data_IF_366118520723
#
_entry.id   IF_366118520723
#
_cell.length_a   1.000
_cell.length_b   1.000
_cell.length_c   1.000
_cell.angle_alpha   90.00
_cell.angle_beta   90.00
_cell.angle_gamma   90.00
#
_symmetry.space_group_name_H-M   'P 1'
#
loop_
_entity.id
_entity.type
_entity.pdbx_description
1 polymer ?
#
# COMPACT_ATOMS: atom_id res chain seq x y z
N UNK A 1 -27.11 -16.64 -11.57
CA UNK A 1 -26.23 -17.07 -11.14
C UNK A 1 -25.59 -16.69 -9.52
N UNK A 2 -25.78 -17.26 -8.37
CA UNK A 2 -25.40 -16.60 -7.35
C UNK A 2 -24.30 -16.89 -6.24
N UNK A 3 -22.95 -17.48 -6.77
CA UNK A 3 -22.13 -17.97 -6.90
C UNK A 3 -20.78 -17.08 -6.27
N UNK A 4 -20.40 -17.32 -4.89
CA UNK A 4 -19.81 -16.24 -4.40
C UNK A 4 -18.47 -16.62 -4.95
N UNK A 5 -17.97 -15.06 -4.92
CA UNK A 5 -16.80 -14.35 -5.98
C UNK A 5 -16.13 -13.90 -5.18
N UNK A 6 -15.74 -13.94 -3.80
CA UNK A 6 -15.03 -13.19 -2.66
C UNK A 6 -13.85 -13.34 -3.56
N UNK A 7 -12.99 -14.91 -3.40
CA UNK A 7 -11.79 -15.26 -3.89
C UNK A 7 -11.46 -15.14 -5.42
N UNK A 8 -12.36 -14.79 -5.88
CA UNK A 8 -12.35 -14.67 -7.81
C UNK A 8 -11.85 -13.37 -7.98
N UNK A 9 -12.22 -12.15 -6.75
CA UNK A 9 -12.40 -11.10 -6.71
C UNK A 9 -11.21 -10.92 -6.56
N UNK A 10 -10.66 -11.70 -5.70
CA UNK A 10 -8.93 -11.37 -5.08
C UNK A 10 -7.69 -12.12 -5.99
N UNK A 11 -8.69 -12.98 -7.05
CA UNK A 11 -7.42 -13.48 -7.71
C UNK A 11 -7.37 -12.89 -9.18
N UNK A 12 -8.71 -11.76 -9.51
CA UNK A 12 -8.60 -11.36 -10.24
C UNK A 12 -8.13 -10.22 -10.15
N UNK A 13 -8.03 -9.19 -9.34
CA UNK A 13 -7.35 -8.15 -9.09
C UNK A 13 -5.50 -8.58 -9.10
N UNK A 14 -5.38 -9.87 -8.56
CA UNK A 14 -3.77 -10.08 -8.83
C UNK A 14 -3.36 -10.35 -9.95
N UNK A 15 -4.35 -11.11 -10.46
CA UNK A 15 -3.97 -11.39 -12.29
C UNK A 15 -3.92 -9.89 -13.01
N UNK A 16 -5.00 -9.14 -13.02
CA UNK A 16 -4.80 -7.69 -13.53
C UNK A 16 -3.30 -6.79 -12.90
N UNK A 17 -2.86 -6.47 -11.82
CA UNK A 17 -1.62 -6.31 -11.36
C UNK A 17 -0.55 -6.94 -12.08
N UNK A 18 -0.16 -8.25 -11.94
CA UNK A 18 0.65 -8.73 -13.15
C UNK A 18 1.24 -9.51 -11.60
N UNK A 19 0.82 -10.05 -10.49
CA UNK A 19 1.28 -10.01 -9.47
C UNK A 19 0.94 -11.96 -8.83
N UNK A 20 0.75 -12.85 -9.47
CA UNK A 20 0.81 -13.91 -9.52
C UNK A 20 1.61 -15.21 -9.02
N UNK A 21 2.26 -14.31 -9.62
CA UNK A 21 3.57 -15.09 -8.45
C UNK A 21 4.13 -14.99 -7.33
N UNK A 22 3.78 -14.15 -6.51
CA UNK A 22 3.66 -14.03 -5.42
C UNK A 22 2.51 -13.90 -4.60
N UNK A 23 1.09 -13.66 -5.38
CA UNK A 23 0.00 -13.93 -4.91
C UNK A 23 -0.79 -15.27 -5.40
N UNK A 24 -1.62 -15.93 -4.70
CA UNK A 24 -2.50 -17.25 -5.56
C UNK A 24 -3.60 -16.82 -5.87
N UNK A 25 -3.87 -17.51 -7.26
CA UNK A 25 -5.12 -17.42 -7.65
C UNK A 25 -6.16 -18.16 -7.40
N UNK A 26 -7.31 -18.51 -6.77
CA UNK A 26 -7.84 -19.48 -6.51
C UNK A 26 -9.69 -18.61 -6.60
N UNK A 27 -10.37 -19.49 -6.55
CA UNK A 27 -12.01 -19.33 -6.18
C UNK A 27 -12.41 -19.86 -5.15
N UNK A 28 -11.56 -20.47 -3.82
CA UNK A 28 -12.29 -20.89 -2.82
C UNK A 28 -11.46 -20.22 -1.51
N UNK A 29 -11.66 -19.65 -1.00
CA UNK A 29 -11.14 -19.06 0.44
C UNK A 29 -10.64 -20.03 1.43
N UNK A 30 -10.88 -21.38 1.77
CA UNK A 30 -9.86 -22.38 2.39
C UNK A 30 -8.49 -22.57 1.46
N UNK A 31 -9.03 -23.30 0.36
CA UNK A 31 -8.08 -23.61 -1.28
C UNK A 31 -7.05 -22.35 -1.04
N UNK A 32 -7.27 -21.17 -0.89
CA UNK A 32 -6.44 -19.60 -1.23
C UNK A 32 -5.94 -19.87 0.29
N UNK A 33 -6.11 -20.00 1.50
CA UNK A 33 -5.59 -20.22 2.55
C UNK A 33 -4.41 -21.29 2.19
N UNK A 34 -4.13 -22.28 2.32
CA UNK A 34 -3.48 -23.46 1.79
C UNK A 34 -1.92 -23.42 0.99
N UNK A 35 -2.86 -22.00 -0.24
CA UNK A 35 -1.81 -22.10 -1.52
C UNK A 35 -0.85 -21.12 -0.05
N UNK A 36 -1.29 -19.68 0.17
CA UNK A 36 -0.60 -18.60 1.20
C UNK A 36 0.31 -20.01 2.41
N UNK A 37 -0.14 -20.70 2.96
CA UNK A 37 0.57 -21.36 3.36
C UNK A 37 1.65 -22.00 2.38
N UNK A 38 1.30 -22.61 1.76
CA UNK A 38 2.51 -23.46 0.70
C UNK A 38 3.22 -22.38 0.64
N UNK A 39 3.02 -21.42 0.09
CA UNK A 39 4.04 -20.10 -0.33
C UNK A 39 5.14 -19.78 1.08
N UNK A 40 4.56 -19.72 2.27
CA UNK A 40 5.04 -19.66 3.32
C UNK A 40 4.81 -18.50 4.11
N UNK A 41 3.19 -17.67 3.54
CA UNK A 41 3.02 -16.30 3.41
C UNK A 41 1.59 -16.41 4.14
N UNK A 42 1.36 -17.41 5.40
CA UNK A 42 0.00 -17.01 6.20
C UNK A 42 0.19 -16.64 7.30
N UNK A 43 -0.51 -15.89 7.94
CA UNK A 43 -0.31 -15.12 9.09
C UNK A 43 -1.46 -15.51 10.30
N UNK A 44 -2.35 -16.27 11.38
CA UNK A 44 -2.82 -17.20 12.01
C UNK A 44 -2.82 -16.36 13.42
N UNK A 45 -3.33 -15.30 13.34
CA UNK A 45 -2.64 -14.37 14.67
C UNK A 45 -3.92 -12.83 13.96
N UNK A 46 -5.04 -12.96 15.22
CA UNK A 46 -6.05 -12.10 14.43
C UNK A 46 -5.95 -10.69 14.99
N UNK A 47 -4.29 -10.25 15.90
CA UNK A 47 -4.42 -9.25 16.02
C UNK A 47 -3.08 -8.82 15.45
N UNK A 48 -2.18 -9.39 14.33
CA UNK A 48 -1.65 -8.84 13.50
C UNK A 48 -2.01 -7.64 12.37
N UNK A 49 -1.04 -6.87 12.62
CA UNK A 49 -1.66 -5.10 12.16
C UNK A 49 -1.33 -5.66 10.52
N UNK A 50 -2.15 -5.70 9.56
CA UNK A 50 -1.98 -5.65 8.12
C UNK A 50 -1.55 -4.58 7.58
N UNK A 51 -0.48 -4.92 6.06
CA UNK A 51 -0.32 -4.07 5.44
C UNK A 51 -1.57 -3.78 3.88
N UNK A 52 -1.29 -2.86 3.96
CA UNK A 52 -1.60 -2.58 2.34
C UNK A 52 -1.61 -3.46 1.31
N UNK A 53 -2.39 -4.46 0.67
CA UNK A 53 -2.72 -5.02 -0.38
C UNK A 53 -2.47 -6.94 0.26
N UNK A 54 -2.26 -6.88 1.91
CA UNK A 54 -2.25 -8.06 2.47
C UNK A 54 -4.58 -8.64 2.12
N UNK A 55 -4.08 -9.77 2.15
CA UNK A 55 -5.34 -10.46 2.02
C UNK A 55 -5.91 -11.03 3.35
N UNK A 56 -7.17 -10.68 4.05
CA UNK A 56 -7.70 -10.42 5.06
C UNK A 56 -8.83 -12.10 4.96
N UNK A 57 -9.16 -12.72 5.07
CA UNK A 57 -9.79 -13.71 5.73
C UNK A 57 -10.49 -13.68 6.32
N UNK A 58 -11.91 -14.51 6.52
CA UNK A 58 -12.83 -14.18 7.45
C UNK A 58 -13.69 -15.67 7.65
N UNK A 59 -14.10 -15.93 9.23
CA UNK A 59 -14.78 -16.75 9.27
C UNK A 59 -15.68 -16.09 10.09
N UNK A 60 -17.04 -16.36 9.79
CA UNK A 60 -18.33 -16.05 10.77
C UNK A 60 -18.96 -16.38 11.69
N UNK A 61 -18.38 -17.52 11.93
CA UNK A 61 -18.65 -18.52 13.02
C UNK A 61 -17.28 -18.45 14.15
N UNK A 62 -16.06 -17.58 13.86
CA UNK A 62 -15.65 -17.03 14.85
C UNK A 62 -16.63 -16.39 16.49
N UNK A 63 -16.10 -17.09 17.33
CA UNK A 63 -16.35 -16.35 18.21
C UNK A 63 -16.00 -15.42 19.22
N UNK A 64 -14.48 -14.90 18.64
CA UNK A 64 -14.19 -13.32 18.83
C UNK A 64 -13.21 -14.03 20.06
N UNK A 65 -12.77 -15.33 20.72
CA UNK A 65 -11.84 -15.49 21.88
C UNK A 65 -10.53 -16.71 21.10
N UNK A 66 -9.54 -15.46 20.99
CA UNK A 66 -8.07 -16.00 21.03
C UNK A 66 -8.22 -16.08 19.32
N UNK A 67 -7.36 -16.38 18.43
CA UNK A 67 -6.93 -16.66 16.70
C UNK A 67 -8.16 -17.68 16.22
N UNK A 68 -8.79 -17.38 15.37
CA UNK A 68 -9.74 -18.43 14.73
C UNK A 68 -9.06 -18.97 13.92
N UNK A 69 -9.09 -20.62 14.25
CA UNK A 69 -8.69 -21.31 13.47
C UNK A 69 -9.23 -22.30 12.14
N UNK A 70 -10.95 -22.06 12.22
CA UNK A 70 -11.99 -22.31 11.47
C UNK A 70 -11.60 -22.26 9.96
N UNK A 71 -12.67 -22.69 8.75
CA UNK A 71 -12.79 -22.55 7.44
C UNK A 71 -13.25 -21.13 7.03
N UNK A 72 -12.34 -20.61 6.40
CA UNK A 72 -13.20 -19.63 5.88
C UNK A 72 -14.40 -19.65 5.22
N UNK A 73 -14.99 -18.13 5.51
CA UNK A 73 -16.26 -17.68 4.89
C UNK A 73 -15.96 -16.86 3.34
N UNK A 74 -14.76 -15.93 3.93
CA UNK A 74 -14.76 -14.52 3.29
C UNK A 74 -13.50 -14.40 2.80
N UNK A 75 -13.33 -13.72 2.12
CA UNK A 75 -12.03 -13.03 1.81
C UNK A 75 -11.72 -11.65 1.22
N UNK A 76 -11.14 -10.44 1.73
CA UNK A 76 -10.94 -9.12 1.39
C UNK A 76 -8.99 -9.27 1.10
N UNK A 77 -9.12 -7.49 0.58
CA UNK A 77 -7.91 -7.35 -0.10
C UNK A 77 -7.73 -6.22 1.19
N UNK A 78 -6.65 -5.55 1.37
CA UNK A 78 -6.32 -4.83 2.95
C UNK A 78 -6.02 -3.61 2.10
N UNK A 79 -6.96 -2.25 2.11
CA UNK A 79 -6.59 -1.19 1.64
C UNK A 79 -5.83 -0.35 2.26
N UNK A 80 -6.32 -0.15 3.80
CA UNK A 80 -5.60 0.52 4.89
C UNK A 80 -5.60 0.41 6.15
N UNK A 81 -4.84 0.42 6.84
CA UNK A 81 -5.11 0.48 8.50
C UNK A 81 -4.80 1.95 9.11
N UNK A 82 -5.55 2.58 9.65
CA UNK A 82 -5.71 3.60 10.74
C UNK A 82 -6.15 3.54 12.43
N UNK A 83 -5.39 3.81 13.33
CA UNK A 83 -5.37 3.15 14.33
C UNK A 83 -5.53 1.81 14.83
N UNK A 84 -6.88 1.58 14.79
CA UNK A 84 -7.41 -0.20 15.42
C UNK A 84 -8.34 -0.44 14.14
N UNK A 85 -8.17 0.70 13.27
CA UNK A 85 -9.25 -0.24 11.91
C UNK A 85 -8.64 -0.16 10.62
N UNK A 86 -9.06 -1.61 10.28
CA UNK A 86 -8.54 -1.89 8.74
C UNK A 86 -9.51 -1.75 8.05
N UNK A 87 -9.23 -0.74 6.96
CA UNK A 87 -10.36 -0.74 5.32
C UNK A 87 -10.25 -2.02 4.48
N UNK A 88 -10.80 -2.53 4.34
CA UNK A 88 -10.76 -3.56 3.14
C UNK A 88 -11.75 -3.52 1.57
N UNK A 89 -11.61 -4.13 1.08
CA UNK A 89 -12.40 -3.75 -0.30
C UNK A 89 -12.72 -5.26 -0.62
N UNK A 90 -13.88 -5.94 -0.74
CA UNK A 90 -13.78 -7.25 -0.72
C UNK A 90 -15.16 -6.70 -2.16
N UNK A 91 -14.94 -8.00 -2.58
CA UNK A 91 -16.02 -8.91 -4.04
C UNK A 91 -16.74 -9.25 -3.32
N UNK A 92 -18.09 -10.09 -3.26
CA UNK A 92 -19.58 -10.53 -3.66
C UNK A 92 -19.17 -10.03 -1.65
N UNK A 93 -19.22 -8.48 -1.46
CA UNK A 93 -20.02 -8.02 -0.35
C UNK A 93 -20.88 -7.34 -0.90
N UNK A 94 -22.67 -7.93 -0.38
CA UNK A 94 -23.61 -7.49 -0.80
C UNK A 94 -23.64 -7.57 -2.36
N UNK A 95 -23.37 -8.90 -3.35
CA UNK A 95 -23.29 -8.89 -4.33
C UNK A 95 -22.47 -7.58 -5.12
N UNK A 96 -21.49 -7.15 -4.57
CA UNK A 96 -21.06 -5.96 -5.09
C UNK A 96 -19.30 -5.71 -4.63
N UNK A 97 -18.57 -5.02 -5.28
CA UNK A 97 -17.42 -4.52 -4.98
C UNK A 97 -17.63 -3.29 -3.94
N UNK A 98 -17.43 -3.69 -2.49
CA UNK A 98 -17.64 -2.52 -1.15
C UNK A 98 -16.67 -2.58 -0.48
N UNK A 99 -16.66 -1.38 0.16
CA UNK A 99 -15.65 -1.53 1.64
C UNK A 99 -16.29 -2.38 2.72
N UNK A 100 -15.11 -2.41 3.60
CA UNK A 100 -16.20 -2.82 5.37
C UNK A 100 -14.79 -2.18 6.09
N UNK A 101 -15.16 -1.79 6.89
CA UNK A 101 -14.00 -1.55 8.19
C UNK A 101 -14.22 -2.98 9.50
N UNK A 102 -12.99 -3.07 9.73
CA UNK A 102 -12.94 -4.16 11.10
C UNK A 102 -11.87 -3.86 11.97
N UNK A 103 -12.03 -3.82 13.24
CA UNK A 103 -10.97 -3.69 14.20
C UNK A 103 -9.38 -4.42 13.69
N UNK A 104 -8.82 -4.28 14.29
CA UNK A 104 -7.70 -5.17 14.30
C UNK A 104 -7.88 -5.74 15.47
N UNK A 105 -7.34 -7.36 15.79
CA UNK A 105 -7.96 -8.33 16.43
C UNK A 105 -9.81 -8.40 17.08
N UNK A 106 -10.23 -8.06 15.65
CA UNK A 106 -11.61 -8.19 15.83
C UNK A 106 -12.28 -9.03 15.64
N UNK A 107 -14.01 -9.27 16.28
CA UNK A 107 -14.31 -11.08 15.53
C UNK A 107 -14.77 -11.04 13.92
N UNK A 108 -14.23 -12.29 13.87
CA UNK A 108 -14.58 -12.72 12.62
C UNK A 108 -13.23 -12.41 11.50
N UNK A 109 -12.28 -12.22 12.07
CA UNK A 109 -10.67 -12.40 11.34
C UNK A 109 -10.54 -13.95 11.50
N UNK A 110 -9.96 -14.49 10.33
CA UNK A 110 -9.70 -16.02 10.23
C UNK A 110 -8.06 -15.84 10.22
N UNK A 111 -7.53 -15.06 9.36
CA UNK A 111 -6.04 -14.59 9.72
C UNK A 111 -5.97 -13.87 7.96
N UNK A 112 -4.36 -14.13 7.49
CA UNK A 112 -3.70 -13.13 6.86
C UNK A 112 -3.23 -13.75 5.76
N UNK A 113 -3.48 -13.57 4.40
CA UNK A 113 -2.36 -14.11 3.37
C UNK A 113 -1.46 -12.83 2.79
N UNK A 114 -0.08 -12.20 3.26
CA UNK A 114 1.01 -11.26 3.18
C UNK A 114 1.58 -11.73 1.93
N UNK A 115 1.11 -11.19 0.67
CA UNK A 115 1.75 -11.46 -0.57
C UNK A 115 3.42 -10.88 -0.12
N UNK A 116 4.81 -11.75 -0.68
CA UNK A 116 5.96 -10.86 -1.27
C UNK A 116 6.22 -10.14 -1.61
N UNK A 117 5.51 -8.51 -1.73
CA UNK A 117 5.66 -7.07 -2.31
C UNK A 117 7.37 -6.69 -1.95
N UNK A 118 8.32 -7.11 -1.16
CA UNK A 118 8.97 -6.54 -1.05
C UNK A 118 10.24 -7.56 -2.24
N UNK A 119 9.97 -8.47 -2.42
CA UNK A 119 10.84 -9.58 -3.65
C UNK A 119 10.65 -8.64 -4.77
N UNK A 120 9.39 -7.88 -5.10
CA UNK A 120 9.14 -7.11 -6.46
C UNK A 120 9.48 -5.63 -5.97
N UNK A 121 9.62 -5.14 -5.16
CA UNK A 121 10.66 -4.45 -5.13
C UNK A 121 12.21 -4.51 -5.55
N UNK A 122 12.63 -5.47 -4.56
CA UNK A 122 14.19 -5.80 -4.89
C UNK A 122 14.89 -6.36 -5.98
N UNK A 123 14.21 -6.91 -7.31
CA UNK A 123 14.53 -7.28 -8.18
C UNK A 123 15.31 -6.53 -8.97
N UNK A 124 16.70 -6.79 -8.94
CA UNK A 124 17.41 -5.88 -9.94
C UNK A 124 17.27 -6.71 -11.61
N UNK A 125 17.19 -5.43 -12.22
CA UNK A 125 16.74 -5.73 -13.49
C UNK A 125 18.17 -6.26 -14.09
N UNK A 126 18.40 -7.09 -14.49
CA UNK A 126 18.84 -8.34 -15.40
C UNK A 126 18.54 -8.24 -16.73
N UNK A 127 18.61 -6.40 -17.33
CA UNK A 127 18.37 -6.25 -18.69
C UNK A 127 18.67 -5.12 -18.93
N UNK A 128 19.95 -4.07 -18.89
CA UNK A 128 19.96 -3.04 -19.39
C UNK A 128 19.53 -2.68 -20.89
N UNK A 129 19.18 -1.19 -21.35
CA UNK A 129 19.43 -0.35 -21.40
C UNK A 129 18.41 0.97 -21.06
N UNK A 130 18.24 1.07 -20.08
CA UNK A 130 17.88 2.87 -19.38
C UNK A 130 18.00 3.06 -18.57
N UNK A 131 18.78 3.82 -17.63
CA UNK A 131 19.17 3.39 -16.20
C UNK A 131 17.57 4.19 -15.37
N UNK A 132 16.38 3.92 -15.39
CA UNK A 132 15.30 4.19 -14.60
C UNK A 132 15.49 4.06 -13.00
N UNK A 133 14.77 5.24 -12.01
CA UNK A 133 15.22 4.54 -11.11
C UNK A 133 15.84 6.27 -10.41
N UNK A 134 15.90 5.41 -8.90
CA UNK A 134 16.58 7.18 -8.64
C UNK A 134 18.18 6.80 -8.54
N UNK A 135 18.56 8.41 -9.08
CA UNK A 135 19.82 8.93 -9.05
C UNK A 135 20.32 9.82 -7.92
N UNK A 136 21.26 9.41 -6.89
CA UNK A 136 21.63 10.00 -6.28
C UNK A 136 23.06 11.15 -6.92
N UNK A 137 23.22 12.48 -6.84
CA UNK A 137 23.88 13.25 -7.31
C UNK A 137 25.28 13.72 -6.02
N UNK A 138 26.55 13.71 -6.72
CA UNK A 138 27.71 13.71 -5.38
C UNK A 138 27.20 14.57 -4.23
N UNK A 139 26.26 15.29 -4.46
CA UNK A 139 25.68 16.52 -3.46
C UNK A 139 24.85 15.63 -2.76
N UNK A 140 24.63 14.22 -2.60
CA UNK A 140 23.77 13.84 -1.94
C UNK A 140 22.17 14.11 -2.30
N UNK A 141 21.92 15.04 -3.47
CA UNK A 141 20.33 15.02 -3.58
C UNK A 141 19.81 13.53 -4.86
N UNK A 142 18.54 13.42 -4.45
CA UNK A 142 17.81 12.45 -5.51
C UNK A 142 17.07 13.46 -6.78
N UNK A 143 17.40 12.61 -7.69
CA UNK A 143 16.49 12.47 -8.94
C UNK A 143 16.24 11.07 -9.37
N UNK A 144 14.89 11.61 -9.73
CA UNK A 144 14.41 10.15 -10.62
C UNK A 144 14.25 9.87 -11.62
N UNK A 145 14.38 8.79 -12.14
CA UNK A 145 14.44 8.47 -14.02
C UNK A 145 13.45 7.94 -14.13
N UNK A 146 12.70 8.55 -15.23
CA UNK A 146 11.24 7.52 -15.70
C UNK A 146 11.49 6.97 -16.34
N UNK A 147 10.31 5.94 -17.11
CA UNK A 147 10.60 4.96 -18.12
C UNK A 147 10.94 5.37 -19.56
N UNK A 148 10.34 6.98 -19.47
CA UNK A 148 10.88 7.26 -20.94
C UNK A 148 12.05 7.65 -20.97
N UNK A 149 13.15 7.66 -19.74
CA UNK A 149 14.64 8.38 -19.68
C UNK A 149 14.65 9.75 -19.30
N UNK A 150 13.44 10.05 -19.10
CA UNK A 150 13.45 11.59 -18.66
C UNK A 150 13.73 11.38 -17.13
N UNK A 151 13.36 12.54 -16.49
CA UNK A 151 13.89 12.45 -15.11
C UNK A 151 12.50 13.63 -14.26
N UNK A 152 11.72 12.88 -13.64
CA UNK A 152 10.76 13.93 -13.11
C UNK A 152 11.39 15.01 -12.38
N UNK A 153 10.12 16.08 -12.90
CA UNK A 153 10.50 17.43 -12.74
C UNK A 153 8.93 18.30 -12.96
N UNK A 154 8.92 19.08 -11.61
CA UNK A 154 7.52 20.12 -11.57
C UNK A 154 6.37 18.93 -11.20
N UNK A 155 6.48 17.81 -10.44
CA UNK A 155 5.15 17.00 -10.54
C UNK A 155 5.48 16.13 -9.25
N UNK A 156 4.32 15.75 -8.63
CA UNK A 156 3.98 14.74 -7.79
C UNK A 156 4.33 13.11 -8.39
N UNK A 157 5.48 12.14 -8.04
CA UNK A 157 5.25 10.91 -8.42
C UNK A 157 4.90 10.08 -7.58
N UNK A 158 4.17 8.90 -7.60
CA UNK A 158 3.73 7.55 -6.69
C UNK A 158 4.77 6.67 -6.98
N UNK A 159 5.87 6.59 -5.71
CA UNK A 159 7.29 5.14 -6.17
C UNK A 159 7.02 5.00 -4.96
N UNK A 160 6.88 3.56 -5.27
CA UNK A 160 6.79 2.37 -4.12
C UNK A 160 5.60 2.63 -2.92
N UNK A 161 4.40 2.81 -3.17
CA UNK A 161 3.59 3.75 -2.33
C UNK A 161 3.90 4.78 -1.84
N UNK A 162 4.62 5.39 -1.63
CA UNK A 162 4.66 7.07 -1.11
C UNK A 162 5.00 7.92 -2.32
N UNK A 163 4.24 8.98 -1.96
CA UNK A 163 4.18 10.06 -3.05
C UNK A 163 5.24 11.32 -2.39
N UNK A 164 6.33 11.32 -3.64
CA UNK A 164 7.16 12.25 -3.77
C UNK A 164 7.15 13.53 -4.96
N UNK A 165 7.15 14.46 -4.10
CA UNK A 165 7.84 15.83 -5.25
C UNK A 165 8.87 16.34 -5.81
N UNK A 166 8.85 16.54 -6.72
CA UNK A 166 10.28 17.06 -7.39
C UNK A 166 9.92 18.32 -8.12
N UNK A 167 10.93 18.86 -7.95
CA UNK A 167 11.33 20.62 -8.69
C UNK A 167 11.56 20.49 -9.85
N UNK A 168 11.67 22.07 -10.28
CA UNK A 168 11.79 22.22 -11.51
C UNK A 168 12.90 22.12 -11.99
N UNK A 169 14.12 21.84 -11.20
CA UNK A 169 15.09 21.25 -11.31
C UNK A 169 15.66 20.01 -11.27
N UNK A 170 13.95 18.62 -11.10
CA UNK A 170 14.25 17.79 -11.35
C UNK A 170 14.68 17.07 -10.54
N UNK A 171 15.06 17.94 -9.30
CA UNK A 171 15.34 17.02 -7.51
C UNK A 171 14.07 16.63 -7.23
N UNK A 172 13.49 15.89 -6.16
CA UNK A 172 13.55 15.30 -4.95
C UNK A 172 13.49 16.41 -4.17
N UNK A 173 12.01 16.81 -4.05
CA UNK A 173 12.25 17.53 -2.52
C UNK A 173 12.10 17.26 -1.02
N UNK A 174 12.32 17.97 0.45
CA UNK A 174 12.17 17.32 1.33
C UNK A 174 11.90 18.66 2.22
N UNK A 175 11.25 18.40 3.55
CA UNK A 175 10.49 19.23 4.39
C UNK A 175 9.46 20.47 3.59
N UNK A 176 8.90 21.30 4.21
CA UNK A 176 7.50 21.79 4.07
C UNK A 176 7.98 22.54 2.88
N UNK A 177 7.14 21.36 1.53
CA UNK A 177 6.47 22.68 0.39
C UNK A 177 5.24 23.03 0.18
N UNK A 178 5.06 24.04 -0.29
CA UNK A 178 3.74 24.57 -0.72
C UNK A 178 2.94 24.35 -2.56
N UNK A 179 2.29 23.82 -2.68
CA UNK A 179 1.58 23.47 -3.95
C UNK A 179 0.44 24.23 -4.33
N UNK A 180 0.13 24.60 -5.07
CA UNK A 180 -0.73 25.16 -5.80
C UNK A 180 -1.94 24.99 -6.78
N UNK A 181 -1.28 23.11 -7.01
CA UNK A 181 -1.89 22.35 -7.90
C UNK A 181 -1.35 22.14 -9.21
N UNK A 182 -0.42 23.12 -9.55
CA UNK A 182 0.77 22.87 -10.92
C UNK A 182 2.11 23.35 -10.23
N UNK A 183 2.27 24.07 -9.97
CA UNK A 183 3.38 24.17 -9.25
C UNK A 183 3.81 24.26 -7.60
N UNK A 184 5.32 24.31 -7.26
CA UNK A 184 5.91 24.68 -5.99
C UNK A 184 5.55 26.31 -6.11
N UNK A 185 5.18 26.84 -4.65
CA UNK A 185 5.00 28.26 -5.30
C UNK A 185 6.03 28.48 -3.47
N UNK A 186 6.06 30.11 -3.08
CA UNK A 186 6.18 30.76 -1.94
C UNK A 186 5.30 30.63 -1.02
N UNK A 187 6.06 30.42 0.02
CA UNK A 187 4.86 30.58 1.73
C UNK A 187 3.75 31.62 1.77
N UNK A 188 3.63 32.24 0.90
CA UNK A 188 2.69 33.19 0.59
C UNK A 188 1.95 33.63 -0.57
N UNK A 189 2.08 32.51 -1.39
CA UNK A 189 1.23 32.14 -2.20
C UNK A 189 0.25 30.86 -2.28
N UNK A 190 -0.77 31.41 -2.29
CA UNK A 190 -1.88 30.49 -2.75
C UNK A 190 -1.42 28.79 -3.22
N UNK A 191 -2.08 27.38 -2.24
CA UNK A 191 -1.65 26.37 -2.01
C UNK A 191 -2.00 25.72 -0.79
N UNK A 192 -1.35 24.73 -0.84
CA UNK A 192 -1.66 23.37 -0.07
C UNK A 192 -0.63 22.89 0.67
N UNK A 193 -0.08 23.13 1.89
CA UNK A 193 0.77 22.35 2.72
C UNK A 193 0.95 21.03 2.12
N UNK A 194 2.38 20.46 2.41
CA UNK A 194 2.86 19.30 2.44
C UNK A 194 4.42 19.19 2.80
N UNK A 195 4.21 18.40 4.04
CA UNK A 195 6.01 17.55 4.16
C UNK A 195 5.62 17.04 3.88
N UNK A 196 7.12 16.90 3.42
CA UNK A 196 8.31 15.26 2.80
C UNK A 196 9.20 15.49 4.12
N UNK A 197 9.24 14.06 4.32
CA UNK A 197 10.42 13.75 5.04
C UNK A 197 11.70 13.83 4.61
N UNK A 198 12.34 14.44 5.57
CA UNK A 198 13.24 15.35 5.78
C UNK A 198 14.73 14.81 6.50
N UNK A 199 14.95 13.19 6.40
CA UNK A 199 15.71 12.32 7.72
C UNK A 199 16.83 12.24 6.50
N UNK A 200 18.00 12.72 6.46
CA UNK A 200 18.72 12.02 5.48
C UNK A 200 19.56 10.87 5.35
N UNK A 201 19.14 10.06 4.19
CA UNK A 201 19.68 8.84 4.66
C UNK A 201 18.52 7.86 4.96
N UNK A 202 17.62 8.36 5.31
CA UNK A 202 16.22 7.28 6.41
C UNK A 202 15.66 6.61 5.36
N UNK A 203 14.69 5.81 5.38
CA UNK A 203 14.07 5.12 4.49
C UNK A 203 12.96 5.49 3.93
N UNK A 204 12.67 6.59 4.02
CA UNK A 204 11.86 7.34 3.85
C UNK A 204 12.01 8.58 3.06
N UNK A 205 13.14 9.34 3.05
CA UNK A 205 13.97 10.25 2.65
C UNK A 205 12.96 10.72 1.68
N UNK A 206 12.29 12.06 1.78
CA UNK A 206 11.36 12.41 0.37
C UNK A 206 10.10 12.13 0.28
N UNK A 207 9.70 11.23 1.30
CA UNK A 207 8.53 10.49 1.23
C UNK A 207 7.34 11.48 1.61
N UNK A 208 6.23 12.18 0.90
CA UNK A 208 5.47 12.70 1.75
C UNK A 208 4.24 12.37 2.35
N UNK A 209 4.17 13.24 4.02
CA UNK A 209 3.11 12.92 4.92
C UNK A 209 2.23 13.70 4.37
N UNK A 210 1.18 13.68 3.58
CA UNK A 210 0.29 14.77 2.92
C UNK A 210 -0.64 13.40 3.59
N UNK A 211 -1.69 14.80 4.30
CA UNK A 211 -2.97 14.81 5.16
C UNK A 211 -3.78 15.10 3.95
N UNK A 212 -4.53 14.12 3.34
CA UNK A 212 -5.90 14.18 3.33
C UNK A 212 -6.48 12.87 3.73
N UNK A 213 -8.19 12.54 3.26
CA UNK A 213 -8.71 11.60 5.06
C UNK A 213 -8.75 10.53 4.29
N UNK A 214 -7.49 9.73 3.59
CA UNK A 214 -7.06 8.31 3.64
C UNK A 214 -5.63 8.13 4.09
N UNK A 215 -5.39 8.59 5.27
CA UNK A 215 -3.81 7.98 5.88
C UNK A 215 -2.60 7.99 5.19
N UNK A 216 -1.64 8.18 6.27
CA UNK A 216 -1.29 8.47 7.79
C UNK A 216 -0.47 9.25 8.11
N UNK A 217 0.00 9.73 9.56
CA UNK A 217 0.44 10.66 10.56
C UNK A 217 0.82 11.91 10.71
N UNK A 218 -0.14 12.14 11.58
CA UNK A 218 0.04 13.50 12.23
C UNK A 218 1.39 13.14 13.40
N UNK A 219 2.37 14.11 13.05
CA UNK A 219 3.36 14.69 14.36
C UNK A 219 2.66 16.26 14.83
N UNK A 220 2.03 16.68 15.69
CA UNK A 220 1.46 17.86 16.66
C UNK A 220 2.19 19.02 16.60
N UNK A 221 1.23 20.16 16.23
CA UNK A 221 1.87 21.75 17.08
C UNK A 221 2.82 22.48 16.83
N UNK A 222 3.61 23.49 15.99
CA UNK A 222 3.83 24.78 16.72
C UNK A 222 3.21 25.81 16.42
N UNK A 223 2.59 25.55 17.82
CA UNK A 223 2.02 27.23 18.38
C UNK A 223 3.20 28.38 18.59
N UNK A 224 2.86 29.37 18.16
CA UNK A 224 3.57 30.50 18.04
C UNK A 224 3.14 30.72 19.71
#
# INVERSE_FOLDING_TARGET
>A
YTDAWCATFGSAAAIAAGYTDIIPTECGCGQMIELFRKMGRWVEDDAYIPLPGDYIFYDWDDGGAGDCSGWPDHVGIVVSVSGNKIRVIEGNKNDAAEYREIAVNGRYIRGYGIPDYASKAMAPDASGPAETGWKKDAQGRYRYKEDNGEYAANKWLLINHHWYLFGKDGYMLTGWQRWDGSNVVGADDPGEWYFLDNTPGGPLEGACWHSTDYGALRIWDVQK
#
